data_IF_013408902855
#
_entry.id   IF_013408902855
#
_cell.length_a   1.000
_cell.length_b   1.000
_cell.length_c   1.000
_cell.angle_alpha   90.00
_cell.angle_beta   90.00
_cell.angle_gamma   90.00
#
_symmetry.space_group_name_H-M   'P 1'
#
loop_
_entity.id
_entity.type
_entity.pdbx_description
1 polymer ?
#
# COMPACT_ATOMS: atom_id res chain seq x y z
N UNK A 1 5.00 3.66 -11.30
CA UNK A 1 5.33 2.22 -10.43
C UNK A 1 4.84 1.34 -11.13
N UNK A 2 6.13 0.36 -11.97
CA UNK A 2 5.88 -0.42 -12.59
C UNK A 2 4.79 -1.89 -12.23
N UNK A 3 4.10 -2.46 -13.23
CA UNK A 3 3.05 -3.44 -13.24
C UNK A 3 3.67 -4.79 -14.09
N UNK A 4 4.04 -5.58 -13.32
CA UNK A 4 4.53 -6.94 -13.85
C UNK A 4 4.03 -7.77 -14.07
N UNK A 5 2.48 -7.57 -13.63
CA UNK A 5 1.27 -8.28 -13.88
C UNK A 5 1.10 -8.38 -15.48
N UNK A 6 1.06 -7.62 -15.98
CA UNK A 6 0.79 -7.44 -17.71
C UNK A 6 1.55 -8.57 -18.32
N UNK A 7 2.91 -8.90 -18.08
CA UNK A 7 4.18 -10.27 -18.89
C UNK A 7 2.88 -11.13 -18.38
N UNK A 8 1.91 -11.61 -17.26
CA UNK A 8 1.44 -12.45 -17.53
C UNK A 8 -0.37 -12.44 -18.30
N UNK A 9 -0.42 -11.47 -18.91
CA UNK A 9 -1.51 -11.14 -19.58
C UNK A 9 -2.54 -10.35 -19.22
N UNK A 10 -2.26 -10.15 -17.76
CA UNK A 10 -3.18 -9.59 -16.53
C UNK A 10 -3.84 -7.78 -17.28
N UNK A 11 -5.38 -7.42 -17.25
CA UNK A 11 -5.21 -6.00 -17.45
C UNK A 11 -4.93 -5.30 -16.57
N UNK A 12 -4.22 -4.33 -17.13
CA UNK A 12 -4.24 -3.02 -15.96
C UNK A 12 -5.12 -2.11 -15.55
N UNK A 13 -5.69 -1.80 -14.81
CA UNK A 13 -6.89 -0.80 -14.08
C UNK A 13 -6.28 0.24 -13.17
N UNK A 14 -5.34 -0.06 -12.58
CA UNK A 14 -4.66 1.01 -11.89
C UNK A 14 -3.18 1.94 -12.06
N UNK A 15 -2.70 3.04 -12.20
CA UNK A 15 -1.53 3.58 -12.24
C UNK A 15 -1.46 4.33 -10.86
N UNK A 16 -0.35 3.61 -10.12
CA UNK A 16 0.41 4.27 -8.73
C UNK A 16 1.59 4.74 -9.17
N UNK A 17 1.58 5.77 -8.30
CA UNK A 17 2.79 6.50 -8.18
C UNK A 17 2.97 6.78 -6.73
N UNK A 18 4.23 6.99 -6.27
CA UNK A 18 5.25 7.10 -5.23
C UNK A 18 6.04 8.12 -5.09
N UNK A 19 6.53 9.10 -4.82
CA UNK A 19 7.30 10.13 -4.39
C UNK A 19 7.83 9.71 -2.61
N UNK A 20 8.66 10.28 -2.27
CA UNK A 20 9.58 10.94 -1.07
C UNK A 20 10.51 12.05 -1.12
N UNK A 21 10.19 12.56 0.51
CA UNK A 21 10.91 13.46 1.10
C UNK A 21 11.58 13.16 2.47
N UNK A 22 12.52 13.84 3.15
CA UNK A 22 12.84 13.56 4.50
C UNK A 22 11.86 13.52 5.25
N UNK A 23 10.37 14.04 5.14
CA UNK A 23 9.10 14.29 5.88
C UNK A 23 8.68 12.68 6.08
N UNK A 24 8.77 11.99 4.91
CA UNK A 24 7.79 11.23 4.56
C UNK A 24 7.84 10.31 3.50
N UNK A 25 6.53 8.98 3.27
CA UNK A 25 6.22 9.14 1.57
C UNK A 25 4.93 9.38 0.83
N UNK A 26 4.61 10.05 0.12
CA UNK A 26 3.62 10.14 -0.79
C UNK A 26 3.32 9.11 -1.71
N UNK A 27 1.59 8.60 -1.94
CA UNK A 27 0.99 7.97 -2.91
C UNK A 27 0.30 8.95 -3.73
N UNK A 28 0.10 8.24 -4.91
CA UNK A 28 -1.10 8.70 -5.90
C UNK A 28 -1.46 7.70 -6.49
N UNK A 29 -3.06 7.31 -6.31
CA UNK A 29 -3.09 5.81 -7.05
C UNK A 29 -4.53 6.28 -8.18
N UNK A 30 -5.08 6.31 -9.03
CA UNK A 30 -6.04 5.97 -9.83
C UNK A 30 -6.34 4.81 -10.26
N UNK A 31 -7.24 4.58 -9.54
CA UNK A 31 -8.43 3.05 -10.63
C UNK A 31 -8.63 3.57 -11.75
N UNK A 32 -9.70 3.21 -12.56
CA UNK A 32 -10.01 3.06 -13.61
C UNK A 32 -10.97 1.79 -14.42
N UNK A 33 -11.89 1.97 -15.24
CA UNK A 33 -12.93 1.19 -15.63
C UNK A 33 -13.77 0.20 -14.45
N UNK A 34 -14.25 0.94 -13.82
CA UNK A 34 -15.34 0.19 -12.55
C UNK A 34 -16.50 0.92 -13.11
N UNK A 35 -17.06 0.17 -13.03
CA UNK A 35 -18.95 0.18 -13.40
C UNK A 35 -19.72 0.63 -12.31
N UNK A 36 -19.22 -0.43 -10.87
CA UNK A 36 -20.11 0.05 -9.67
C UNK A 36 -19.09 1.50 -8.88
N UNK A 37 -20.23 1.61 -7.49
CA UNK A 37 -19.25 2.38 -6.65
C UNK A 37 -18.56 1.16 -6.16
N UNK A 38 -17.01 1.92 -5.41
CA UNK A 38 -16.24 1.45 -4.63
C UNK A 38 -16.41 0.61 -3.52
N UNK A 39 -16.23 -0.68 -3.18
CA UNK A 39 -16.85 -1.67 -2.24
C UNK A 39 -15.81 -1.64 -0.89
N UNK A 40 -16.32 -0.99 0.23
CA UNK A 40 -14.98 -1.05 1.49
C UNK A 40 -15.80 -1.30 2.64
N UNK A 41 -15.23 -2.29 3.84
CA UNK A 41 -15.77 -2.28 4.65
C UNK A 41 -14.58 -2.27 6.14
N UNK A 42 -14.93 -1.88 6.92
CA UNK A 42 -13.80 -1.77 8.59
C UNK A 42 -13.21 -2.74 8.78
N UNK A 43 -14.60 -3.77 8.86
CA UNK A 43 -14.48 -5.45 9.20
C UNK A 43 -13.66 -5.99 8.28
N UNK A 44 -13.63 -5.63 7.08
CA UNK A 44 -13.24 -6.66 6.16
C UNK A 44 -12.15 -5.94 5.02
N UNK A 45 -11.60 -4.90 5.79
CA UNK A 45 -10.39 -3.98 5.02
C UNK A 45 -9.91 -5.12 3.75
N UNK A 46 -9.25 -6.51 4.05
CA UNK A 46 -8.32 -7.06 3.71
C UNK A 46 -9.66 -7.88 1.79
N UNK A 47 -10.60 -7.35 2.29
CA UNK A 47 -11.52 -7.53 0.91
C UNK A 47 -12.26 -6.22 0.31
N UNK A 48 -11.71 -4.99 0.51
CA UNK A 48 -12.15 -3.72 0.28
C UNK A 48 -11.49 -3.21 -0.87
N UNK A 49 -11.69 -2.26 -1.86
CA UNK A 49 -11.30 -2.10 -2.64
C UNK A 49 -10.79 -1.01 -1.90
N UNK A 50 -9.23 -0.68 -2.93
CA UNK A 50 -8.11 0.20 -2.03
C UNK A 50 -6.69 -0.08 -2.82
N UNK A 51 -6.13 0.24 -1.80
CA UNK A 51 -4.53 -0.11 -2.16
C UNK A 51 -4.16 -0.70 -0.44
N UNK A 52 -3.61 -2.13 -0.92
CA UNK A 52 -2.39 -2.32 0.11
C UNK A 52 -0.75 -1.97 -0.57
N UNK A 53 -0.27 -1.53 0.70
CA UNK A 53 1.23 -1.17 0.71
C UNK A 53 1.87 -1.73 1.39
N UNK A 54 3.11 -2.11 1.60
CA UNK A 54 4.54 -2.92 2.01
C UNK A 54 5.42 -2.68 1.91
N UNK A 55 6.24 -1.67 3.26
CA UNK A 55 7.45 -1.08 2.95
C UNK A 55 8.46 -1.92 4.02
N UNK A 56 9.34 -2.07 3.66
CA UNK A 56 10.56 -2.22 4.77
C UNK A 56 11.52 -1.25 5.03
N UNK A 57 11.73 -0.50 5.93
CA UNK A 57 12.75 0.72 5.79
C UNK A 57 14.20 0.18 6.22
N UNK A 58 14.23 -1.13 6.08
CA UNK A 58 15.51 -1.23 6.20
C UNK A 58 16.20 -2.29 4.55
N UNK A 59 15.15 -2.41 3.82
CA UNK A 59 15.49 -3.20 2.75
C UNK A 59 15.88 -4.76 2.84
N UNK A 60 16.00 -4.90 3.65
CA UNK A 60 16.36 -6.46 4.43
C UNK A 60 16.68 -7.52 3.28
N UNK A 61 15.66 -7.50 2.44
CA UNK A 61 15.13 -8.48 1.11
C UNK A 61 15.83 -10.47 1.42
N UNK A 62 16.19 -10.33 2.38
CA UNK A 62 16.46 -11.90 2.76
C UNK A 62 15.84 -12.52 3.92
N UNK A 63 15.02 -11.59 4.31
CA UNK A 63 14.00 -12.40 5.47
C UNK A 63 13.09 -12.85 4.94
N UNK A 64 12.49 -14.00 5.69
CA UNK A 64 10.81 -15.02 5.18
C UNK A 64 9.97 -14.17 6.25
N UNK A 65 10.12 -13.57 6.96
CA UNK A 65 9.41 -13.56 8.18
C UNK A 65 9.41 -11.51 8.45
N UNK A 66 8.21 -10.65 7.98
CA UNK A 66 8.42 -9.61 8.62
C UNK A 66 8.84 -9.07 9.77
N UNK A 67 9.89 -8.10 10.33
CA UNK A 67 10.76 -7.44 11.25
C UNK A 67 9.97 -5.61 11.76
N UNK A 68 10.09 -5.51 12.54
CA UNK A 68 9.73 -4.15 13.41
C UNK A 68 10.11 -2.91 12.02
N UNK A 69 11.15 -3.44 11.10
CA UNK A 69 11.31 -2.66 10.14
C UNK A 69 10.26 -2.44 8.65
N UNK A 70 9.33 -3.51 9.22
CA UNK A 70 8.23 -4.05 7.63
C UNK A 70 7.28 -3.49 8.42
N UNK A 71 6.29 -2.84 7.70
CA UNK A 71 4.86 -1.90 7.49
C UNK A 71 3.85 -2.87 6.88
N UNK A 72 2.31 -2.90 6.72
CA UNK A 72 1.83 -3.07 5.98
C UNK A 72 0.48 -1.60 6.07
N UNK A 73 -0.02 -1.26 5.23
CA UNK A 73 -0.77 0.05 5.14
C UNK A 73 -1.95 -0.49 3.93
N UNK A 74 -3.09 -0.32 4.48
CA UNK A 74 -4.46 0.28 3.48
C UNK A 74 -4.67 0.96 3.45
N UNK A 75 -5.22 1.46 2.41
CA UNK A 75 -5.89 2.74 1.94
C UNK A 75 -7.26 2.64 1.06
N UNK A 76 -8.34 2.95 1.48
CA UNK A 76 -9.54 3.14 1.36
C UNK A 76 -10.49 4.31 0.86
N UNK A 77 -11.22 4.25 -0.56
CA UNK A 77 -11.35 5.50 -0.85
C UNK A 77 -12.69 5.86 -0.56
N UNK A 78 -13.26 4.44 0.22
CA UNK A 78 -14.85 4.97 1.30
C UNK A 78 -14.39 4.28 2.16
N UNK A 79 -15.36 3.84 3.64
CA UNK A 79 -15.30 3.04 4.62
C UNK A 79 -15.27 3.54 5.96
N UNK A 80 -14.62 4.83 5.93
CA UNK A 80 -13.70 5.77 6.94
C UNK A 80 -15.28 6.87 7.78
N UNK A 81 -14.65 7.37 8.37
CA UNK A 81 -16.10 8.56 8.93
C UNK A 81 -17.23 7.94 9.41
N UNK A 82 -17.74 8.81 10.19
CA UNK A 82 -18.83 8.31 10.66
C UNK A 82 -20.13 7.70 10.37
N UNK A 83 -20.18 7.86 8.68
CA UNK A 83 -21.45 7.42 7.39
C UNK A 83 -20.50 6.15 6.88
N UNK A 84 -19.38 6.42 6.95
CA UNK A 84 -18.60 5.07 6.27
C UNK A 84 -18.52 5.74 4.75
N UNK A 85 -18.47 6.98 4.30
CA UNK A 85 -18.48 7.20 3.32
C UNK A 85 -16.96 8.44 3.12
N UNK A 86 -16.52 8.47 4.21
CA UNK A 86 -14.82 9.36 3.97
C UNK A 86 -13.53 7.87 3.54
N UNK A 87 -12.94 8.92 3.35
CA UNK A 87 -11.65 7.77 2.84
C UNK A 87 -10.56 7.34 4.22
N UNK A 88 -10.26 6.19 4.69
CA UNK A 88 -9.34 5.53 5.21
C UNK A 88 -7.94 5.34 5.42
N UNK A 89 -7.19 5.60 5.91
CA UNK A 89 -5.78 4.73 6.12
C UNK A 89 -5.32 4.36 7.10
N UNK A 90 -4.65 2.65 7.48
CA UNK A 90 -4.64 1.92 8.71
C UNK A 90 -3.38 1.88 8.34
N UNK A 91 -2.81 1.35 9.55
CA UNK A 91 -1.35 0.10 9.71
C UNK A 91 -2.05 -0.75 10.06
N UNK A 92 -2.41 -2.17 9.17
CA UNK A 92 -2.13 -3.57 10.02
C UNK A 92 -1.04 -3.87 10.13
N UNK A 93 -1.76 -5.32 10.27
CA UNK A 93 -0.80 -6.81 11.10
C UNK A 93 -0.42 -7.11 9.90
N UNK A 94 1.07 -7.68 9.81
CA UNK A 94 1.64 -8.62 8.73
C UNK A 94 1.50 -9.81 9.46
N UNK A 95 0.52 -10.83 8.89
CA UNK A 95 0.67 -12.15 9.37
C UNK A 95 1.94 -12.77 9.17
N UNK A 96 2.43 -13.67 10.57
CA UNK A 96 3.67 -13.94 10.31
C UNK A 96 4.40 -13.31 10.34
N UNK A 97 4.78 -12.13 11.27
CA UNK A 97 5.61 -11.20 11.57
C UNK A 97 6.21 -12.06 12.72
N UNK A 98 7.37 -11.36 12.94
CA UNK A 98 8.56 -11.79 14.08
C UNK A 98 8.55 -10.61 15.11
N UNK A 99 8.18 -9.76 14.80
CA UNK A 99 7.86 -8.23 15.47
C UNK A 99 7.14 -7.20 14.48
N UNK A 100 6.36 -6.55 15.14
CA UNK A 100 5.62 -5.14 14.83
C UNK A 100 6.28 -4.00 14.84
N UNK A 101 5.96 -3.49 13.68
CA UNK A 101 6.84 -1.85 13.94
C UNK A 101 5.94 -1.07 15.25
N UNK A 102 6.79 0.24 15.53
CA UNK A 102 6.19 0.64 16.45
C UNK A 102 4.80 1.50 16.40
N UNK A 103 3.74 1.25 17.41
CA UNK A 103 2.62 2.04 17.32
C UNK A 103 2.10 3.15 16.71
N UNK A 104 1.43 3.64 16.36
CA UNK A 104 1.25 5.02 15.49
C UNK A 104 -0.20 5.62 15.48
N UNK A 105 -0.32 6.75 16.03
CA UNK A 105 -1.69 7.23 16.02
C UNK A 105 -2.06 7.41 14.67
N UNK A 106 -3.28 6.25 14.21
CA UNK A 106 -3.86 6.45 12.85
C UNK A 106 -4.16 8.12 12.24
N UNK A 107 -4.71 9.10 12.63
CA UNK A 107 -4.56 10.23 12.54
C UNK A 107 -3.59 10.95 11.87
N UNK A 108 -2.20 10.19 12.24
CA UNK A 108 -0.82 10.91 11.19
C UNK A 108 -0.96 10.20 9.96
N UNK A 109 -1.57 9.23 9.64
CA UNK A 109 -1.89 8.83 8.00
C UNK A 109 -2.77 9.66 7.25
N UNK A 110 -1.99 10.76 6.60
CA UNK A 110 -3.54 11.38 5.64
C UNK A 110 -3.81 10.70 4.27
N UNK A 111 -5.38 10.55 3.86
CA UNK A 111 -5.67 10.23 2.76
C UNK A 111 -6.71 10.88 2.68
N UNK A 112 -7.16 11.46 0.92
CA UNK A 112 -7.96 11.70 0.74
C UNK A 112 -8.53 10.98 -0.67
N UNK A 113 -10.02 11.21 -0.78
CA UNK A 113 -10.36 9.96 -2.42
C UNK A 113 -11.16 11.02 -2.87
N UNK A 114 -10.85 11.17 -4.42
CA UNK A 114 -12.03 11.59 -5.24
C UNK A 114 -12.77 10.62 -6.35
N UNK A 115 -13.55 10.89 -6.57
CA UNK A 115 -14.65 9.67 -7.45
C UNK A 115 -14.58 10.40 -8.59
N UNK A 116 -14.13 9.34 -9.89
CA UNK A 116 -14.05 9.93 -11.03
C UNK A 116 -15.38 8.97 -11.63
N UNK A 117 -15.65 9.47 -12.79
CA UNK A 117 -16.59 8.57 -13.51
C UNK A 117 -16.53 7.14 -13.94
N UNK A 118 -15.59 7.01 -13.88
CA UNK A 118 -15.57 5.40 -14.12
C UNK A 118 -14.39 4.84 -12.94
N UNK A 119 -14.45 5.10 -11.92
CA UNK A 119 -13.23 5.16 -10.84
C UNK A 119 -13.31 6.10 -9.68
N UNK A 120 -12.12 5.62 -8.91
CA UNK A 120 -11.11 7.15 -8.01
C UNK A 120 -9.91 7.26 -8.00
N UNK A 121 -9.41 8.20 -7.08
CA UNK A 121 -8.28 8.82 -6.90
C UNK A 121 -8.06 8.76 -5.79
N UNK A 122 -6.98 7.86 -5.22
CA UNK A 122 -6.45 7.95 -3.86
C UNK A 122 -4.96 9.01 -3.45
N UNK A 123 -5.11 9.39 -2.77
CA UNK A 123 -4.11 9.87 -2.58
C UNK A 123 -3.70 10.03 -1.13
N UNK A 124 -2.31 9.70 -1.01
CA UNK A 124 -2.05 9.04 0.23
C UNK A 124 -0.89 10.00 0.67
N UNK A 125 -0.37 9.97 2.26
CA UNK A 125 1.08 11.07 2.75
C UNK A 125 1.44 9.62 4.26
N UNK A 126 2.61 8.96 3.80
CA UNK A 126 2.45 8.23 5.43
C UNK A 126 3.85 9.16 6.03
N UNK A 127 3.66 9.81 7.25
CA UNK A 127 4.73 11.00 7.50
C UNK A 127 6.16 10.06 8.05
N UNK A 128 7.09 10.46 7.94
CA UNK A 128 8.45 9.65 8.97
C UNK A 128 8.25 8.96 9.89
N UNK A 129 7.61 9.84 11.16
CA UNK A 129 7.14 9.55 12.15
C UNK A 129 6.09 8.07 12.67
N UNK A 130 5.14 7.52 11.29
CA UNK A 130 4.72 6.25 10.95
C UNK A 130 5.43 5.76 10.43
N UNK A 131 7.02 5.57 10.12
CA UNK A 131 7.63 4.73 9.42
C UNK A 131 8.70 4.60 10.50
N UNK A 132 8.65 3.51 11.02
CA UNK A 132 9.74 2.97 12.06
C UNK A 132 11.36 2.51 11.26
N UNK A 133 12.18 3.46 11.54
CA UNK A 133 13.45 3.28 11.46
C UNK A 133 13.98 4.75 9.88
N UNK A 134 12.82 5.16 9.31
CA UNK A 134 12.73 5.85 8.31
C UNK A 134 13.72 6.71 8.40
N UNK A 135 14.95 6.60 7.53
CA UNK A 135 16.06 7.75 7.59
C UNK A 135 16.85 7.73 5.94
N UNK A 136 15.79 8.40 5.28
CA UNK A 136 16.56 8.53 3.81
C UNK A 136 17.73 8.83 3.19
N UNK A 137 18.55 9.70 4.09
CA UNK A 137 19.67 9.90 4.43
C UNK A 137 21.00 8.88 4.94
N UNK A 138 20.34 7.94 5.75
CA UNK A 138 21.03 7.22 5.73
C UNK A 138 21.03 5.51 5.24
N UNK A 139 19.70 5.30 4.83
CA UNK A 139 19.14 4.13 4.30
C UNK A 139 18.32 4.61 2.57
N UNK A 140 19.08 4.76 1.67
CA UNK A 140 18.22 5.35 0.59
C UNK A 140 17.50 4.35 -0.55
N UNK A 141 17.55 3.53 0.55
CA UNK A 141 16.78 2.34 0.00
C UNK A 141 15.73 1.81 0.54
N UNK A 142 14.16 1.04 -0.20
CA UNK A 142 13.35 0.63 0.55
C UNK A 142 13.17 -0.36 0.18
N UNK A 143 13.13 -1.65 1.11
CA UNK A 143 12.04 -2.88 0.17
C UNK A 143 10.40 -2.40 0.56
N UNK A 144 9.69 -2.44 -0.90
CA UNK A 144 8.48 -2.58 -1.25
C UNK A 144 8.02 -3.73 -1.96
N UNK A 145 6.44 -3.52 -1.56
CA UNK A 145 5.20 -4.10 -2.56
C UNK A 145 4.32 -3.18 -2.80
N UNK A 146 3.48 -3.74 -3.58
CA UNK A 146 1.41 -3.19 -3.33
C UNK A 146 0.93 -4.26 -3.70
N UNK A 147 -0.48 -4.12 -3.52
CA UNK A 147 -1.64 -4.91 -4.30
C UNK A 147 -2.51 -3.71 -4.40
N UNK A 148 -3.32 -3.62 -5.55
CA UNK A 148 -4.40 -2.80 -5.62
C UNK A 148 -5.43 -3.86 -5.97
N UNK A 149 -6.70 -4.02 -4.77
CA UNK A 149 -7.66 -4.49 -4.86
C UNK A 149 -8.77 -3.98 -4.87
N UNK A 150 -9.72 -4.74 -5.71
CA UNK A 150 -10.69 -4.69 -6.69
C UNK A 150 -12.09 -5.41 -7.13
N UNK A 151 -12.82 -5.84 -6.16
CA UNK A 151 -13.64 -6.30 -6.34
C UNK A 151 -13.97 -6.54 -7.42
N UNK A 152 -14.45 -5.81 -8.28
CA UNK A 152 -14.89 -6.00 -9.73
C UNK A 152 -13.72 -5.73 -10.49
N UNK A 153 -12.62 -5.41 -10.89
CA UNK A 153 -11.40 -5.14 -11.41
C UNK A 153 -10.82 -6.67 -11.28
N UNK A 154 -10.59 -6.77 -9.96
CA UNK A 154 -9.61 -8.11 -9.35
C UNK A 154 -8.31 -7.52 -9.15
N UNK A 155 -7.06 -7.92 -8.73
CA UNK A 155 -6.10 -7.70 -8.09
C UNK A 155 -5.50 -7.40 -9.20
N UNK A 156 -4.15 -6.26 -8.39
CA UNK A 156 -3.21 -5.73 -9.37
C UNK A 156 -2.20 -5.85 -8.89
N UNK A 157 -0.92 -6.53 -8.61
CA UNK A 157 0.27 -6.24 -7.63
C UNK A 157 1.30 -6.00 -8.60
N UNK A 158 2.51 -5.26 -7.73
CA UNK A 158 3.58 -5.01 -8.03
C UNK A 158 4.43 -6.38 -9.33
N UNK A 159 4.52 -7.28 -8.43
CA UNK A 159 5.79 -8.15 -9.31
C UNK A 159 4.92 -9.47 -9.25
N UNK A 160 4.77 -10.20 -8.32
CA UNK A 160 4.13 -11.26 -7.75
C UNK A 160 2.77 -11.76 -7.43
N UNK A 161 1.54 -12.73 -8.12
CA UNK A 161 0.46 -12.35 -7.88
C UNK A 161 -0.04 -13.20 -6.28
N UNK A 162 -1.10 -13.74 -6.31
CA UNK A 162 -1.87 -13.97 -4.75
C UNK A 162 -0.94 -15.98 -4.41
N UNK A 163 -0.81 -16.34 -5.74
CA UNK A 163 0.14 -17.16 -5.90
C UNK A 163 1.07 -17.60 -4.79
N UNK A 164 1.91 -16.30 -4.22
CA UNK A 164 2.99 -16.44 -3.62
C UNK A 164 3.14 -15.62 -2.52
N UNK A 165 3.76 -15.75 -1.17
CA UNK A 165 3.07 -14.97 -0.28
C UNK A 165 3.52 -13.69 -0.13
N UNK A 166 3.66 -12.91 -0.68
CA UNK A 166 4.42 -11.73 -0.90
C UNK A 166 3.73 -10.69 0.43
N UNK A 167 2.73 -11.53 0.87
CA UNK A 167 1.69 -10.12 2.14
C UNK A 167 2.75 -10.67 3.49
N UNK A 168 3.51 -11.72 3.48
CA UNK A 168 3.88 -11.92 4.63
C UNK A 168 4.88 -12.55 4.21
N UNK A 169 6.08 -12.69 3.53
CA UNK A 169 7.49 -13.00 3.34
C UNK A 169 8.07 -11.37 2.44
N UNK A 170 9.33 -10.64 3.00
CA UNK A 170 9.40 -9.82 2.50
C UNK A 170 10.72 -10.12 1.55
N UNK A 171 11.52 -11.16 1.25
CA UNK A 171 12.20 -11.48 0.52
C UNK A 171 11.50 -11.54 -1.18
N UNK A 172 10.06 -11.37 -1.25
CA UNK A 172 9.58 -10.80 -2.40
C UNK A 172 9.26 -9.84 -3.08
N UNK A 173 9.68 -8.77 -2.08
CA UNK A 173 9.41 -7.28 -2.14
C UNK A 173 10.71 -6.77 -2.73
N UNK A 174 9.88 -5.70 -4.00
CA UNK A 174 11.26 -5.04 -4.56
C UNK A 174 11.77 -4.37 -3.71
N UNK A 175 13.01 -3.23 -4.85
CA UNK A 175 13.47 -2.02 -3.79
C UNK A 175 12.51 -0.69 -4.48
N UNK A 176 12.50 0.03 -3.40
CA UNK A 176 12.70 1.45 -3.66
C UNK A 176 13.98 2.28 -3.80
N UNK A 177 14.54 2.77 -4.85
CA UNK A 177 15.70 3.94 -4.80
C UNK A 177 15.22 4.99 -4.52
N UNK A 178 15.73 5.79 -3.44
CA UNK A 178 15.13 6.82 -3.17
C UNK A 178 15.95 7.72 -3.56
N UNK A 179 15.88 8.32 -5.07
CA UNK A 179 16.81 9.38 -5.58
C UNK A 179 16.66 10.75 -5.71
N UNK A 180 16.93 11.88 -5.89
CA UNK A 180 17.21 13.46 -5.51
C UNK A 180 16.51 13.70 -7.01
#
# INVERSE_FOLDING_TARGET
MPCFSQLHGAKTFADLRMGWNEAGLALDLIVRGKQQAPWCRDSRIDDSDGLQLWIDTRNTQNIHRAGRFCHRFAFLPVGGGGRADEPAAVLLAINRAKESPREIDPRQLKVAAQRLADGYRLTGFLPAEALTGYSPSDQPALGFTYAVLDRELGCQTFSVGPEFPFAEDPSLWGTLDLVR
#
